data_IF_886898099214
#
_entry.id   IF_886898099214
#
_cell.length_a   1.000
_cell.length_b   1.000
_cell.length_c   1.000
_cell.angle_alpha   90.00
_cell.angle_beta   90.00
_cell.angle_gamma   90.00
#
_symmetry.space_group_name_H-M   'P 1'
#
loop_
_entity.id
_entity.type
_entity.pdbx_description
1 polymer ?
#
# COMPACT_ATOMS: atom_id res chain seq x y z
N UNK A 1 5.18 -9.59 -19.19
CA UNK A 1 5.58 -8.10 -18.61
C UNK A 1 4.06 -7.05 -18.40
N UNK A 2 3.76 -6.92 -17.15
CA UNK A 2 2.43 -5.75 -17.26
C UNK A 2 3.70 -4.59 -17.20
N UNK A 3 3.21 -4.04 -18.67
CA UNK A 3 4.07 -2.63 -18.60
C UNK A 3 3.63 -1.64 -17.59
N UNK A 4 5.18 -1.07 -17.08
CA UNK A 4 5.11 0.12 -15.82
C UNK A 4 3.72 0.94 -16.15
N UNK A 5 2.69 0.51 -15.41
CA UNK A 5 1.58 1.65 -15.45
C UNK A 5 2.36 2.80 -14.50
N UNK A 6 2.60 3.74 -15.90
CA UNK A 6 2.64 5.04 -15.10
C UNK A 6 2.06 6.05 -14.19
N UNK A 7 2.06 5.78 -13.07
CA UNK A 7 1.03 6.46 -12.29
C UNK A 7 1.53 7.69 -11.65
N UNK A 8 -0.13 8.61 -12.10
CA UNK A 8 -0.08 10.38 -12.20
C UNK A 8 -0.03 10.93 -10.57
N UNK A 9 1.59 10.40 -9.74
CA UNK A 9 1.78 10.69 -8.59
C UNK A 9 2.75 11.06 -8.37
N UNK A 10 3.42 12.46 -8.87
CA UNK A 10 4.91 12.54 -9.24
C UNK A 10 5.14 13.31 -7.66
N UNK A 11 6.22 12.72 -6.56
CA UNK A 11 6.70 12.96 -5.64
C UNK A 11 7.11 14.45 -5.44
N UNK A 12 8.03 14.92 -6.89
CA UNK A 12 9.08 16.10 -6.88
C UNK A 12 7.86 17.46 -7.25
N UNK A 13 6.98 16.89 -8.32
CA UNK A 13 5.92 18.04 -8.08
C UNK A 13 4.73 17.86 -7.61
N UNK A 14 4.15 17.09 -7.23
CA UNK A 14 3.16 17.61 -5.83
C UNK A 14 3.35 17.45 -4.29
N UNK A 15 3.67 19.17 -4.63
CA UNK A 15 4.44 19.18 -3.17
C UNK A 15 2.98 19.43 -1.48
N UNK A 16 1.63 19.52 -2.68
CA UNK A 16 0.99 19.60 -1.49
C UNK A 16 0.61 17.93 -0.47
N UNK A 17 1.45 16.94 -1.08
CA UNK A 17 0.84 15.91 -0.08
C UNK A 17 1.62 16.36 1.21
N UNK A 18 2.07 16.92 1.99
CA UNK A 18 3.32 17.32 3.31
C UNK A 18 2.20 18.34 3.41
N UNK A 19 1.22 18.73 3.42
CA UNK A 19 0.23 19.71 3.80
C UNK A 19 -0.31 19.16 5.27
N UNK A 20 -0.45 19.74 6.52
CA UNK A 20 -0.82 19.43 7.65
C UNK A 20 -2.46 18.95 7.48
N UNK A 21 -2.92 17.44 7.70
CA UNK A 21 -3.96 16.78 7.65
C UNK A 21 -4.25 15.98 6.14
N UNK A 22 -3.38 16.14 5.19
CA UNK A 22 -4.14 15.79 4.00
C UNK A 22 -3.47 13.76 3.81
N UNK A 23 -2.15 13.75 4.93
CA UNK A 23 -1.80 12.41 4.87
C UNK A 23 -2.75 11.56 5.83
N UNK A 24 -3.30 12.23 7.42
CA UNK A 24 -4.43 11.83 7.44
C UNK A 24 -5.34 11.32 7.08
N UNK A 25 -5.96 12.44 6.56
CA UNK A 25 -7.18 12.04 4.95
C UNK A 25 -7.30 10.78 4.71
N UNK A 26 -5.70 10.80 3.80
CA UNK A 26 -5.86 9.67 2.64
C UNK A 26 -5.95 8.74 3.73
N UNK A 27 -5.04 8.34 4.85
CA UNK A 27 -5.34 7.18 5.46
C UNK A 27 -6.24 6.83 6.08
N UNK A 28 -7.35 7.64 6.73
CA UNK A 28 -8.61 7.53 6.64
C UNK A 28 -9.54 7.21 5.70
N UNK A 29 -9.33 7.51 4.17
CA UNK A 29 -9.90 6.89 3.19
C UNK A 29 -10.02 5.40 3.04
N UNK A 30 -8.02 5.01 3.06
CA UNK A 30 -7.72 3.92 2.95
C UNK A 30 -8.39 2.45 3.89
N UNK A 31 -8.45 3.18 5.09
CA UNK A 31 -8.67 2.81 6.15
C UNK A 31 -10.42 2.18 6.13
N UNK A 32 -11.22 2.80 5.98
CA UNK A 32 -12.98 2.75 5.51
C UNK A 32 -12.77 1.73 4.25
N UNK A 33 -12.12 1.75 3.32
CA UNK A 33 -11.98 0.78 2.17
C UNK A 33 -11.57 -0.64 2.74
N UNK A 34 -10.33 -0.53 3.26
CA UNK A 34 -9.96 -2.07 3.43
C UNK A 34 -10.97 -2.65 4.56
N UNK A 35 -11.45 -1.87 5.34
CA UNK A 35 -12.54 -2.36 6.47
C UNK A 35 -13.82 -2.98 5.64
N UNK A 36 -14.14 -2.47 4.62
CA UNK A 36 -15.46 -2.80 4.13
C UNK A 36 -15.32 -3.96 3.04
N UNK A 37 -13.65 -4.02 2.77
CA UNK A 37 -13.57 -5.18 1.07
C UNK A 37 -12.88 -5.82 1.75
N UNK A 38 -12.96 -7.11 1.74
CA UNK A 38 -12.20 -7.98 1.99
C UNK A 38 -10.78 -8.40 0.91
N UNK A 39 -9.68 -8.58 1.41
CA UNK A 39 -8.66 -9.09 0.52
C UNK A 39 -9.07 -10.03 -0.33
N UNK A 40 -8.58 -9.86 -1.44
CA UNK A 40 -8.87 -11.31 -2.69
C UNK A 40 -7.74 -11.71 -3.34
N UNK A 41 -6.53 -10.71 -3.32
CA UNK A 41 -5.36 -10.96 -3.78
C UNK A 41 -4.13 -11.79 -2.36
N UNK A 42 -3.66 -12.73 -2.50
CA UNK A 42 -2.72 -12.71 -1.44
C UNK A 42 -1.79 -12.53 -2.00
N UNK A 43 -0.62 -10.87 -1.71
CA UNK A 43 0.38 -10.72 -1.81
C UNK A 43 1.68 -11.11 -1.32
N UNK A 44 1.39 -11.85 -0.37
CA UNK A 44 1.95 -12.76 0.38
C UNK A 44 2.79 -14.22 -0.28
N UNK A 45 1.86 -14.08 -1.98
CA UNK A 45 2.30 -15.93 -2.52
C UNK A 45 3.40 -16.15 -2.97
N UNK A 46 3.65 -14.76 -3.22
CA UNK A 46 4.82 -14.82 -4.11
C UNK A 46 6.45 -15.06 -3.17
N UNK A 47 6.05 -14.99 -2.03
CA UNK A 47 6.98 -15.30 -0.48
C UNK A 47 7.13 -16.13 -0.41
N UNK A 48 8.94 -16.43 0.20
CA UNK A 48 8.84 -18.16 0.42
C UNK A 48 8.28 -18.08 1.92
N UNK A 49 8.29 -19.49 2.36
CA UNK A 49 7.05 -19.65 3.45
C UNK A 49 8.36 -19.56 4.73
N UNK A 50 7.76 -18.71 5.55
CA UNK A 50 7.99 -18.50 7.12
C UNK A 50 9.27 -19.53 8.13
N UNK A 51 9.98 -19.65 7.96
CA UNK A 51 10.50 -20.82 8.83
C UNK A 51 11.07 -20.47 10.40
N UNK A 52 9.85 -20.77 10.97
CA UNK A 52 9.41 -20.64 12.50
C UNK A 52 10.36 -21.30 13.61
N UNK A 53 11.55 -22.28 13.06
CA UNK A 53 12.19 -22.44 13.52
C UNK A 53 13.78 -21.94 13.11
N UNK A 54 13.82 -20.99 12.61
CA UNK A 54 15.08 -20.06 12.70
C UNK A 54 15.91 -19.66 14.11
N UNK A 55 14.85 -19.61 15.17
CA UNK A 55 15.03 -18.94 16.45
C UNK A 55 14.99 -19.33 17.53
N UNK A 56 14.74 -21.09 17.32
CA UNK A 56 15.15 -22.31 18.12
C UNK A 56 16.62 -22.47 18.28
#
# INVERSE_FOLDING_TARGET
MAGEVVVDALPYIDQGYDEPGVREAAMAMVEEETRRYRPTKNYLEHLPPLNLTSFE
#
